data_IF_338142035415
#
_entry.id   IF_338142035415
#
_cell.length_a   1.000
_cell.length_b   1.000
_cell.length_c   1.000
_cell.angle_alpha   90.00
_cell.angle_beta   90.00
_cell.angle_gamma   90.00
#
_symmetry.space_group_name_H-M   'P 1'
#
loop_
_entity.id
_entity.type
_entity.pdbx_description
1 polymer ?
#
# COMPACT_ATOMS: atom_id res chain seq x y z
N UNK A 1 -6.54 6.98 22.52
CA UNK A 1 -6.35 7.80 23.90
C UNK A 1 -6.30 6.05 24.80
N UNK A 2 -6.44 5.55 24.52
CA UNK A 2 -6.38 3.78 25.78
C UNK A 2 -4.63 3.70 25.60
N UNK A 3 -3.76 3.65 24.45
CA UNK A 3 -2.93 2.65 24.44
C UNK A 3 -1.79 3.38 25.17
N UNK A 4 -2.10 4.68 24.61
CA UNK A 4 -0.61 5.91 25.68
C UNK A 4 -0.60 6.15 27.17
N UNK A 5 -1.84 5.86 27.72
CA UNK A 5 -2.31 5.70 28.95
C UNK A 5 -1.46 4.39 29.91
N UNK A 6 -1.51 3.23 28.78
CA UNK A 6 -0.67 2.34 29.41
C UNK A 6 1.01 2.34 29.37
N UNK A 7 1.26 2.81 28.42
CA UNK A 7 2.90 3.23 27.94
C UNK A 7 3.41 4.82 28.84
N UNK A 8 2.61 5.25 29.66
CA UNK A 8 2.84 6.27 30.90
C UNK A 8 2.64 5.33 32.23
N UNK A 9 1.46 4.51 32.69
CA UNK A 9 1.72 3.46 33.90
C UNK A 9 3.15 2.81 33.89
N UNK A 10 3.27 2.26 32.37
CA UNK A 10 4.89 1.47 32.48
C UNK A 10 5.86 2.25 32.80
N UNK A 11 6.49 3.19 32.08
CA UNK A 11 6.79 4.11 32.23
C UNK A 11 7.07 4.86 33.84
N UNK A 12 5.75 4.97 34.19
CA UNK A 12 5.91 5.36 35.69
C UNK A 12 6.58 4.01 36.48
N UNK A 13 5.45 2.75 36.37
CA UNK A 13 6.38 1.80 37.35
C UNK A 13 7.65 1.27 36.94
N UNK A 14 8.37 1.63 36.19
CA UNK A 14 10.06 1.48 35.50
C UNK A 14 10.48 2.77 36.41
N UNK A 15 10.22 3.72 36.49
CA UNK A 15 10.95 5.16 37.18
C UNK A 15 11.10 4.60 38.45
N UNK A 16 9.75 3.99 39.10
CA UNK A 16 9.43 4.04 40.68
C UNK A 16 10.60 2.96 41.36
N UNK A 17 10.93 1.69 39.90
CA UNK A 17 11.54 0.88 40.67
C UNK A 17 12.92 1.24 40.45
N UNK A 18 13.07 2.21 39.66
CA UNK A 18 14.59 2.62 39.68
C UNK A 18 15.21 3.58 40.86
N UNK A 19 13.86 4.37 41.02
CA UNK A 19 14.18 5.73 42.36
C UNK A 19 14.10 4.89 43.63
N UNK A 20 13.47 3.38 43.44
CA UNK A 20 13.56 2.54 44.93
C UNK A 20 14.81 1.78 45.24
N UNK A 21 15.52 1.78 44.39
CA UNK A 21 16.74 0.80 44.18
C UNK A 21 17.78 2.05 44.85
N UNK A 22 17.38 3.52 45.18
CA UNK A 22 18.55 4.28 45.36
C UNK A 22 18.52 4.57 46.91
N UNK A 23 17.06 4.37 47.11
CA UNK A 23 16.82 4.54 48.81
C UNK A 23 17.62 3.31 49.77
N UNK A 24 17.36 1.85 49.33
CA UNK A 24 17.83 0.15 49.60
C UNK A 24 19.19 0.61 49.70
N UNK A 25 19.78 1.44 48.68
CA UNK A 25 21.40 1.28 48.53
C UNK A 25 22.05 2.70 49.77
N UNK A 26 21.31 3.49 50.11
CA UNK A 26 21.65 4.39 50.73
C UNK A 26 21.75 3.96 52.47
N UNK A 27 20.47 3.51 53.02
CA UNK A 27 20.60 2.68 54.21
C UNK A 27 21.72 2.00 54.30
N UNK A 28 21.66 1.37 53.34
CA UNK A 28 23.35 0.42 53.22
C UNK A 28 24.40 0.94 53.79
N UNK A 29 24.56 1.77 52.88
CA UNK A 29 26.03 3.01 53.02
C UNK A 29 26.31 3.79 54.37
N UNK A 30 24.96 4.06 54.87
CA UNK A 30 25.28 5.09 56.78
C UNK A 30 25.87 3.88 57.52
N UNK A 31 25.42 2.73 57.10
CA UNK A 31 26.36 1.37 58.13
C UNK A 31 27.62 0.93 57.66
N UNK A 32 27.71 1.52 56.52
CA UNK A 32 29.12 0.85 55.71
C UNK A 32 29.96 1.70 55.84
N UNK A 33 29.77 3.10 56.66
CA UNK A 33 31.21 4.61 56.57
C UNK A 33 31.34 4.50 57.91
N UNK A 34 31.37 3.62 59.18
CA UNK A 34 32.02 3.10 60.25
C UNK A 34 32.97 1.84 60.07
N UNK A 35 33.48 1.32 58.93
CA UNK A 35 34.38 0.16 58.82
C UNK A 35 35.38 0.32 57.46
N UNK A 36 36.36 1.58 57.56
CA UNK A 36 37.11 1.82 56.60
C UNK A 36 38.45 0.66 56.54
N UNK A 37 37.99 -0.10 55.12
CA UNK A 37 39.19 -0.51 54.65
C UNK A 37 38.94 -0.40 53.20
N UNK A 38 39.59 -0.71 51.64
CA UNK A 38 39.64 -0.31 50.69
C UNK A 38 39.37 -2.09 50.24
N UNK A 39 38.09 -1.95 49.90
CA UNK A 39 36.80 -3.35 49.91
C UNK A 39 36.92 -4.13 48.44
N UNK A 40 37.26 -5.07 48.02
CA UNK A 40 36.94 -5.47 47.06
C UNK A 40 35.68 -5.41 46.68
N UNK A 41 34.68 -5.48 47.36
CA UNK A 41 33.61 -4.65 46.79
C UNK A 41 33.36 -3.11 45.41
N UNK A 42 34.40 -2.11 45.59
CA UNK A 42 34.51 -0.98 45.21
C UNK A 42 34.81 -1.40 43.46
N UNK A 43 35.59 -2.42 43.51
CA UNK A 43 35.77 -3.15 42.01
C UNK A 43 34.72 -3.90 41.49
N UNK A 44 34.04 -4.21 42.17
CA UNK A 44 32.75 -5.26 41.64
C UNK A 44 31.87 -4.11 41.68
N UNK A 45 31.13 -3.31 42.39
CA UNK A 45 30.26 -2.21 42.30
C UNK A 45 30.27 -1.83 40.93
N UNK A 46 31.73 -0.98 40.50
CA UNK A 46 32.22 -0.46 38.97
C UNK A 46 31.93 -1.07 38.20
N UNK A 47 32.43 -3.16 37.83
CA UNK A 47 31.55 -3.59 36.98
C UNK A 47 30.52 -3.94 36.47
N UNK A 48 29.60 -3.93 38.30
CA UNK A 48 28.30 -4.06 37.95
C UNK A 48 27.71 -3.02 37.27
N UNK A 49 27.80 -1.43 38.17
CA UNK A 49 27.59 -0.25 37.25
C UNK A 49 28.25 0.30 35.72
N UNK A 50 29.02 -0.55 35.32
CA UNK A 50 28.95 -0.80 33.88
C UNK A 50 28.00 -1.58 33.06
N UNK A 51 27.43 -2.49 33.66
CA UNK A 51 27.41 -3.62 33.10
C UNK A 51 25.71 -3.28 33.16
N UNK A 52 24.82 -2.82 33.85
CA UNK A 52 24.12 -1.68 34.09
C UNK A 52 23.75 -0.95 33.31
N UNK A 53 25.20 0.25 33.04
CA UNK A 53 24.73 1.49 32.15
C UNK A 53 24.68 0.83 30.37
N UNK A 54 25.28 -0.25 30.06
CA UNK A 54 25.53 -0.97 28.80
C UNK A 54 24.04 -1.36 28.96
N UNK A 55 23.75 -2.37 29.71
CA UNK A 55 21.74 -2.78 29.35
C UNK A 55 21.17 -1.92 29.15
N UNK A 56 21.73 -0.42 29.80
CA UNK A 56 20.10 0.65 29.81
C UNK A 56 20.31 1.09 28.44
N UNK A 57 21.90 1.15 28.05
CA UNK A 57 22.51 1.80 26.17
C UNK A 57 21.41 0.68 25.47
N UNK A 58 21.92 -0.49 25.85
CA UNK A 58 21.11 -1.80 24.94
C UNK A 58 19.34 -1.48 24.47
N UNK A 59 19.12 -1.44 25.75
CA UNK A 59 17.47 -1.36 25.95
C UNK A 59 17.22 -0.07 25.06
N UNK A 60 17.33 1.39 25.28
CA UNK A 60 16.92 2.25 25.03
C UNK A 60 17.20 2.17 23.54
N UNK A 61 18.54 1.56 22.97
CA UNK A 61 18.57 1.70 21.34
C UNK A 61 17.84 0.54 20.39
N UNK A 62 17.18 -0.48 21.52
CA UNK A 62 16.69 -1.74 20.91
C UNK A 62 14.83 -0.89 20.39
N UNK A 63 14.62 0.45 21.84
CA UNK A 63 13.01 0.83 21.32
C UNK A 63 13.45 1.72 20.51
N UNK A 64 14.40 2.83 20.18
CA UNK A 64 14.44 3.62 19.14
C UNK A 64 14.70 3.04 17.82
N UNK A 65 15.15 1.56 17.36
CA UNK A 65 15.44 1.04 16.54
C UNK A 65 13.81 0.49 16.14
N UNK A 66 13.13 -0.24 17.27
CA UNK A 66 11.55 -0.62 17.16
C UNK A 66 10.82 0.47 16.53
N UNK A 67 11.04 1.88 17.20
CA UNK A 67 10.30 3.15 16.89
C UNK A 67 11.15 3.45 15.69
N UNK A 68 11.60 3.67 14.70
CA UNK A 68 12.42 4.09 13.71
C UNK A 68 11.91 3.52 12.46
N UNK A 69 12.05 1.88 12.74
CA UNK A 69 11.56 0.34 11.74
C UNK A 69 10.03 0.70 11.89
N UNK A 70 9.39 0.76 13.02
CA UNK A 70 7.80 1.19 13.17
C UNK A 70 7.29 2.37 11.76
N UNK A 71 8.01 3.59 12.41
CA UNK A 71 7.39 4.44 11.36
C UNK A 71 7.83 4.38 10.16
N UNK A 72 8.81 4.30 9.64
CA UNK A 72 9.49 3.57 8.09
C UNK A 72 8.01 2.82 7.65
N UNK A 73 7.72 1.50 8.36
CA UNK A 73 7.14 0.77 7.99
C UNK A 73 5.45 1.86 7.60
N UNK A 74 5.03 2.02 8.94
CA UNK A 74 3.70 3.15 8.35
C UNK A 74 3.74 4.07 7.57
N UNK A 75 4.80 4.39 6.95
CA UNK A 75 5.09 5.83 5.91
C UNK A 75 5.10 4.96 4.59
N UNK A 76 5.37 3.81 4.32
CA UNK A 76 5.47 2.83 3.06
C UNK A 76 3.87 2.97 2.45
N UNK A 77 3.12 2.14 3.64
CA UNK A 77 2.28 1.39 3.26
C UNK A 77 0.71 2.60 3.21
N UNK A 78 1.25 3.84 3.65
CA UNK A 78 0.38 4.61 3.77
C UNK A 78 -0.61 5.52 2.47
N UNK A 79 0.54 5.83 1.36
CA UNK A 79 0.35 6.05 0.07
C UNK A 79 0.15 4.88 -0.89
N UNK A 80 -1.57 4.92 -1.03
CA UNK A 80 -2.41 3.55 -1.70
C UNK A 80 -2.08 4.43 -3.13
N UNK A 81 -1.65 4.12 -3.83
CA UNK A 81 -0.94 4.17 -5.28
C UNK A 81 -2.55 4.12 -5.79
N UNK A 82 -2.63 5.66 -6.50
CA UNK A 82 -3.73 6.06 -6.73
C UNK A 82 -3.83 4.95 -8.04
N UNK A 83 -5.33 4.32 -9.14
CA UNK A 83 -5.43 3.61 -9.36
C UNK A 83 -5.95 4.50 -10.69
N UNK A 84 -6.30 3.85 -12.08
CA UNK A 84 -7.30 4.61 -12.83
C UNK A 84 -8.53 5.04 -12.02
N UNK A 85 -8.89 4.35 -11.96
CA UNK A 85 -10.67 4.58 -11.37
C UNK A 85 -10.77 5.34 -10.38
N UNK A 86 -9.53 5.96 -9.63
CA UNK A 86 -9.77 7.13 -8.69
C UNK A 86 -9.75 8.23 -9.39
N UNK A 87 -8.97 7.90 -11.19
CA UNK A 87 -8.82 9.58 -11.95
C UNK A 87 -10.01 9.25 -13.03
N UNK A 88 -10.68 8.38 -13.58
CA UNK A 88 -11.57 8.11 -14.68
C UNK A 88 -13.07 7.44 -13.81
N UNK A 89 -12.80 7.31 -12.30
CA UNK A 89 -14.13 6.30 -11.97
C UNK A 89 -15.72 7.04 -12.61
N UNK A 90 -15.64 8.08 -12.51
CA UNK A 90 -16.90 9.35 -12.64
C UNK A 90 -17.62 8.81 -13.85
N UNK A 91 -16.48 9.08 -14.85
CA UNK A 91 -16.71 8.92 -16.67
C UNK A 91 -16.41 7.53 -17.13
N UNK A 92 -15.95 6.74 -16.33
CA UNK A 92 -15.65 5.79 -16.80
C UNK A 92 -16.70 4.59 -17.51
N UNK A 93 -17.89 4.87 -17.49
CA UNK A 93 -19.06 4.45 -18.07
C UNK A 93 -19.38 5.18 -19.36
N UNK A 94 -19.02 6.37 -19.53
CA UNK A 94 -19.32 7.33 -20.91
C UNK A 94 -18.11 6.69 -21.57
N UNK A 95 -17.19 6.27 -21.11
CA UNK A 95 -15.54 6.31 -21.64
C UNK A 95 -15.88 4.86 -22.72
N UNK A 96 -16.18 4.02 -21.41
CA UNK A 96 -16.34 2.52 -21.95
C UNK A 96 -17.45 2.36 -22.96
N UNK A 97 -18.65 2.89 -22.89
CA UNK A 97 -19.58 2.80 -23.41
C UNK A 97 -19.35 3.53 -25.24
N UNK A 98 -18.76 4.83 -25.36
CA UNK A 98 -17.96 5.35 -26.36
C UNK A 98 -17.14 4.44 -27.23
N UNK A 99 -16.29 3.54 -26.37
CA UNK A 99 -15.09 3.16 -26.55
C UNK A 99 -15.63 1.68 -27.26
N UNK A 100 -16.96 1.01 -26.76
CA UNK A 100 -17.74 -0.09 -27.37
C UNK A 100 -18.65 0.55 -28.30
N UNK A 101 -19.23 1.28 -28.42
CA UNK A 101 -19.72 2.06 -29.63
C UNK A 101 -18.77 2.08 -30.69
N UNK A 102 -17.83 2.64 -31.05
CA UNK A 102 -17.20 3.24 -31.71
C UNK A 102 -16.62 1.78 -32.51
N UNK A 103 -16.21 0.61 -31.44
CA UNK A 103 -15.71 -1.25 -31.75
C UNK A 103 -16.98 -1.40 -32.85
N UNK A 104 -17.93 -1.10 -32.41
CA UNK A 104 -19.36 -1.79 -32.84
C UNK A 104 -19.38 -1.30 -34.35
N UNK A 105 -19.07 0.09 -34.33
CA UNK A 105 -19.24 0.77 -35.53
C UNK A 105 -18.16 0.04 -36.54
N UNK A 106 -16.93 0.22 -36.35
CA UNK A 106 -15.60 0.26 -36.63
C UNK A 106 -16.50 -1.35 -37.32
N UNK A 107 -16.60 -2.74 -36.49
CA UNK A 107 -16.96 -3.74 -37.34
C UNK A 107 -17.93 -4.00 -38.25
N UNK A 108 -19.09 -3.43 -37.67
CA UNK A 108 -20.25 -3.61 -38.45
C UNK A 108 -19.65 -2.77 -40.13
N UNK A 109 -19.06 -1.86 -40.05
CA UNK A 109 -18.26 -0.75 -41.47
C UNK A 109 -17.82 -2.26 -42.02
N UNK A 110 -17.28 -3.27 -41.50
CA UNK A 110 -16.63 -3.75 -42.44
C UNK A 110 -16.99 -5.48 -42.56
N UNK A 111 -17.69 -5.62 -41.61
CA UNK A 111 -18.92 -6.53 -42.17
C UNK A 111 -19.50 -6.57 -43.37
N UNK A 112 -20.50 -5.13 -43.66
CA UNK A 112 -20.77 -4.65 -45.22
C UNK A 112 -19.83 -4.50 -46.36
N UNK A 113 -18.51 -5.28 -45.81
CA UNK A 113 -17.68 -4.59 -47.04
C UNK A 113 -16.69 -5.80 -47.74
N UNK A 114 -16.88 -6.89 -47.07
CA UNK A 114 -16.35 -8.56 -47.82
C UNK A 114 -16.46 -9.35 -46.57
N UNK A 115 -16.09 -9.65 -45.65
CA UNK A 115 -16.22 -10.93 -44.81
C UNK A 115 -17.21 -11.20 -43.60
N UNK A 116 -18.03 -12.38 -43.87
CA UNK A 116 -18.79 -13.24 -43.03
C UNK A 116 -18.32 -13.64 -41.88
N UNK A 117 -16.50 -14.25 -41.56
CA UNK A 117 -16.32 -13.91 -40.00
C UNK A 117 -15.95 -12.93 -39.43
N UNK A 118 -17.00 -12.86 -38.55
CA UNK A 118 -16.87 -11.83 -37.13
C UNK A 118 -15.47 -11.55 -36.61
N UNK A 119 -15.38 -13.03 -36.66
CA UNK A 119 -13.74 -12.50 -35.89
C UNK A 119 -12.55 -12.36 -36.56
N UNK A 120 -12.37 -12.19 -37.59
CA UNK A 120 -11.74 -11.73 -38.48
C UNK A 120 -11.82 -10.12 -38.97
N UNK A 121 -13.11 -9.60 -38.74
CA UNK A 121 -13.08 -8.01 -38.61
C UNK A 121 -13.52 -7.34 -37.06
N UNK A 122 -13.13 -7.64 -36.22
CA UNK A 122 -13.75 -7.38 -34.93
C UNK A 122 -12.12 -6.51 -34.45
N UNK A 123 -11.86 -5.53 -34.28
CA UNK A 123 -10.66 -4.69 -33.98
C UNK A 123 -10.28 -5.33 -33.27
N UNK A 124 -8.81 -5.23 -33.12
CA UNK A 124 -7.55 -5.62 -32.29
C UNK A 124 -7.71 -5.63 -30.97
N UNK A 125 -6.89 -6.30 -29.87
CA UNK A 125 -6.55 -5.58 -28.52
C UNK A 125 -6.02 -4.19 -28.49
N UNK A 126 -5.38 -3.90 -29.26
CA UNK A 126 -4.16 -3.09 -29.43
C UNK A 126 -4.93 -1.86 -29.87
N UNK A 127 -5.75 -1.98 -30.99
CA UNK A 127 -6.60 -1.18 -31.62
C UNK A 127 -7.48 -0.63 -30.37
N UNK A 128 -8.58 -1.87 -29.74
CA UNK A 128 -9.37 -0.93 -28.51
C UNK A 128 -8.40 -0.28 -27.65
N UNK A 129 -6.94 -0.92 -27.18
CA UNK A 129 -6.66 0.49 -26.27
C UNK A 129 -6.45 1.56 -26.55
N UNK A 130 -5.88 1.77 -27.96
CA UNK A 130 -5.58 3.10 -28.74
C UNK A 130 -7.10 3.84 -28.41
N UNK A 131 -7.93 3.40 -28.81
CA UNK A 131 -9.44 4.16 -28.36
C UNK A 131 -9.92 4.45 -26.98
N UNK A 132 -9.80 3.95 -26.27
CA UNK A 132 -9.72 3.75 -24.63
C UNK A 132 -9.15 4.74 -24.57
N UNK A 133 -7.61 5.03 -24.72
CA UNK A 133 -6.47 5.71 -24.55
C UNK A 133 -6.83 7.01 -24.80
N UNK A 134 -7.58 7.14 -26.74
CA UNK A 134 -7.88 8.34 -26.93
C UNK A 134 -9.49 9.36 -25.99
N UNK A 135 -9.86 8.09 -25.54
CA UNK A 135 -11.59 8.40 -24.99
C UNK A 135 -11.16 9.12 -23.76
N UNK A 136 -10.04 8.44 -22.62
CA UNK A 136 -9.47 8.72 -21.60
C UNK A 136 -8.93 10.09 -21.61
N UNK A 137 -7.90 10.54 -22.42
CA UNK A 137 -7.12 11.59 -22.80
C UNK A 137 -8.20 12.89 -23.35
N UNK A 138 -9.10 12.45 -23.89
CA UNK A 138 -10.45 13.44 -24.44
C UNK A 138 -11.22 13.91 -23.00
N UNK A 139 -11.29 13.28 -21.75
CA UNK A 139 -11.56 13.89 -20.73
C UNK A 139 -10.27 14.66 -20.19
N UNK A 140 -9.45 15.16 -20.46
CA UNK A 140 -8.33 15.89 -20.01
C UNK A 140 -7.59 14.92 -18.87
N UNK A 141 -7.84 13.50 -18.98
CA UNK A 141 -6.88 12.80 -17.88
C UNK A 141 -5.73 12.17 -18.42
N UNK A 142 -4.50 12.53 -17.69
CA UNK A 142 -3.26 12.08 -18.42
C UNK A 142 -3.47 10.65 -17.66
N UNK A 143 -2.90 10.16 -18.62
CA UNK A 143 -2.35 8.22 -18.56
C UNK A 143 -0.98 8.37 -18.02
N UNK A 144 -0.82 7.78 -17.05
CA UNK A 144 0.38 7.39 -16.11
C UNK A 144 0.90 5.42 -16.94
N UNK A 145 1.99 5.28 -16.56
CA UNK A 145 2.64 4.24 -17.08
C UNK A 145 1.80 3.29 -16.21
N UNK A 146 1.66 3.24 -14.66
CA UNK A 146 0.87 2.90 -13.83
C UNK A 146 -0.69 1.92 -14.48
N UNK A 147 -0.94 3.14 -14.97
CA UNK A 147 -2.41 2.02 -15.65
C UNK A 147 -2.60 1.44 -16.77
N UNK A 148 -1.20 1.31 -17.33
CA UNK A 148 -1.38 0.09 -18.36
C UNK A 148 -2.39 -0.70 -18.06
N UNK A 149 -1.33 -1.61 -17.47
CA UNK A 149 -2.48 -2.92 -16.81
C UNK A 149 -4.04 -3.01 -16.58
N UNK A 150 -4.37 -1.83 -16.38
CA UNK A 150 -5.85 -1.79 -15.81
C UNK A 150 -6.33 -0.88 -17.33
N UNK A 151 -5.88 -0.72 -18.04
CA UNK A 151 -6.08 0.14 -19.63
C UNK A 151 -6.11 -1.23 -20.25
N UNK A 152 -5.35 -2.05 -20.17
CA UNK A 152 -5.49 -3.62 -20.98
C UNK A 152 -6.49 -4.92 -20.87
N UNK A 153 -6.35 -4.63 -19.45
CA UNK A 153 -7.59 -5.46 -18.93
C UNK A 153 -9.27 -4.61 -19.08
N UNK A 154 -8.99 -3.33 -19.11
CA UNK A 154 -10.65 -2.87 -20.00
C UNK A 154 -10.28 -2.91 -21.47
N UNK A 155 -9.18 -3.30 -22.09
CA UNK A 155 -9.73 -3.61 -23.37
C UNK A 155 -10.01 -5.09 -23.60
N UNK A 156 -9.86 -5.78 -22.71
CA UNK A 156 -10.60 -7.42 -22.93
C UNK A 156 -11.80 -7.11 -23.05
N UNK A 157 -12.63 -6.24 -21.70
CA UNK A 157 -13.14 -6.13 -21.38
C UNK A 157 -14.27 -5.57 -22.73
N UNK A 158 -13.68 -4.83 -22.97
CA UNK A 158 -14.19 -3.80 -24.48
C UNK A 158 -14.64 -5.18 -25.47
N UNK A 159 -13.74 -5.36 -25.59
CA UNK A 159 -13.70 -6.29 -26.85
C UNK A 159 -14.61 -7.19 -26.69
N UNK A 160 -14.99 -8.30 -25.48
CA UNK A 160 -15.89 -9.09 -25.17
C UNK A 160 -17.60 -8.59 -25.33
N UNK A 161 -17.50 -7.34 -24.98
CA UNK A 161 -18.94 -6.22 -25.73
C UNK A 161 -19.05 -6.40 -27.02
N UNK A 162 -18.17 -6.28 -27.49
CA UNK A 162 -18.05 -5.65 -28.68
C UNK A 162 -18.41 -6.96 -29.61
N UNK A 163 -17.61 -7.99 -29.41
CA UNK A 163 -18.26 -10.01 -29.74
C UNK A 163 -19.19 -10.16 -29.42
N UNK A 164 -19.97 -9.99 -28.67
CA UNK A 164 -21.26 -10.85 -27.81
C UNK A 164 -22.38 -9.72 -28.42
N UNK A 165 -22.22 -8.19 -28.60
CA UNK A 165 -22.71 -7.36 -29.60
C UNK A 165 -22.99 -7.80 -31.20
N UNK A 166 -22.02 -8.12 -31.82
CA UNK A 166 -21.82 -8.45 -33.52
C UNK A 166 -22.32 -9.90 -33.20
N UNK A 167 -22.20 -10.96 -32.38
CA UNK A 167 -22.94 -12.25 -32.65
C UNK A 167 -24.68 -12.34 -32.25
N UNK A 168 -24.65 -11.29 -31.71
CA UNK A 168 -26.24 -10.97 -31.48
C UNK A 168 -26.88 -10.69 -32.51
N UNK A 169 -25.98 -9.33 -33.56
CA UNK A 169 -26.12 -8.95 -34.68
C UNK A 169 -26.52 -9.71 -36.00
N UNK A 170 -25.36 -11.08 -36.02
CA UNK A 170 -25.40 -11.75 -37.10
C UNK A 170 -26.37 -12.36 -36.85
N UNK A 171 -27.14 -13.14 -35.49
CA UNK A 171 -28.11 -13.93 -35.32
C UNK A 171 -29.59 -13.20 -35.75
N UNK A 172 -29.63 -12.22 -35.40
CA UNK A 172 -30.68 -11.12 -35.86
C UNK A 172 -30.82 -11.29 -37.49
N UNK A 173 -29.99 -10.75 -38.33
CA UNK A 173 -29.40 -10.76 -39.86
C UNK A 173 -30.20 -12.35 -40.33
N UNK A 174 -29.24 -13.51 -39.48
CA UNK A 174 -29.63 -14.76 -40.08
C UNK A 174 -31.36 -14.85 -39.93
N UNK A 175 -31.86 -14.49 -39.04
CA UNK A 175 -33.50 -15.14 -38.76
C UNK A 175 -34.19 -14.25 -39.70
N UNK A 176 -33.66 -13.11 -40.19
CA UNK A 176 -34.37 -12.20 -41.17
C UNK A 176 -33.90 -12.33 -42.99
N UNK A 177 -33.04 -13.05 -43.16
CA UNK A 177 -32.47 -13.48 -44.31
C UNK A 177 -33.27 -14.47 -44.64
#
# INVERSE_FOLDING_TARGET
MKLIKVYVFLFIMLMIGLLGCGNVCNELKEKKNMLLKENPDKLLNKKRRKKLVYSVIGTLSAILGIAIFGMGINSHFKEKKKTIWDEVGKDMDSILNRTIAVGIWKTRKNYKNEIEDIEKIIPSQEEIQKILIYQIENKNIKIRDGYMKEIQSLSKYVLYNIRNSMRHYNKTLSYYS
#
